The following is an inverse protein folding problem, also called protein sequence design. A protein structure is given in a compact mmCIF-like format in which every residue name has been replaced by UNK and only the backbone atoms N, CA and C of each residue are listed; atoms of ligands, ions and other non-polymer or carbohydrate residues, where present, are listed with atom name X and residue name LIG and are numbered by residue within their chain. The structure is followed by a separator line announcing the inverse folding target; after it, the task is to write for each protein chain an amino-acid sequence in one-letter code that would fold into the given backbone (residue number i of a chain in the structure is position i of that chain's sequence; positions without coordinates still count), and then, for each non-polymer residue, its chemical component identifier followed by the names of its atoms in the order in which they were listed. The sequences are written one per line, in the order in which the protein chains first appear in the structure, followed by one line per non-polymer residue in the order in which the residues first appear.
data_IF_290060216649
#
_entry.id   IF_290060216649
#
_cell.length_a   1.000
_cell.length_b   1.000
_cell.length_c   1.000
_cell.angle_alpha   90.00
_cell.angle_beta   90.00
_cell.angle_gamma   90.00
#
_symmetry.space_group_name_H-M   'P 1'
#
loop_
_entity.id
_entity.type
_entity.pdbx_description
1 polymer ?
#
# COMPACT_ATOMS: atom_id res chain seq x y z
N UNK A 1 4.40 75.21 5.50
CA UNK A 1 4.75 75.23 3.62
C UNK A 1 5.87 74.18 3.42
N UNK A 2 5.51 73.10 2.82
CA UNK A 2 6.10 72.84 1.57
C UNK A 2 5.67 71.11 1.13
N UNK A 3 5.41 71.39 -0.57
CA UNK A 3 4.79 70.30 -0.93
C UNK A 3 5.92 69.08 -1.39
N UNK A 4 5.75 67.91 -1.20
CA UNK A 4 5.53 67.28 -2.36
C UNK A 4 6.46 66.15 -3.32
N UNK A 5 7.41 65.30 -3.10
CA UNK A 5 7.69 64.73 -4.49
C UNK A 5 7.63 62.90 -4.06
N UNK A 6 6.91 62.34 -4.70
CA UNK A 6 6.73 60.58 -4.84
C UNK A 6 8.01 60.17 -6.01
N UNK A 7 8.53 59.29 -5.39
CA UNK A 7 9.77 58.38 -6.43
C UNK A 7 9.52 56.97 -5.85
N UNK A 8 8.19 56.28 -6.97
CA UNK A 8 8.50 55.12 -6.43
C UNK A 8 9.43 54.45 -7.53
N UNK A 9 9.87 53.49 -6.34
CA UNK A 9 11.19 52.53 -6.36
C UNK A 9 10.32 51.25 -7.05
N UNK A 10 9.85 50.82 -8.69
CA UNK A 10 9.68 50.04 -9.33
C UNK A 10 10.65 48.88 -9.14
N UNK A 11 10.39 48.56 -7.75
CA UNK A 11 10.91 47.17 -7.66
C UNK A 11 10.97 45.85 -9.14
N UNK A 12 11.38 45.84 -10.09
CA UNK A 12 11.17 44.58 -10.58
C UNK A 12 11.91 43.56 -10.52
N UNK A 13 11.11 42.96 -9.71
CA UNK A 13 11.67 41.38 -9.05
C UNK A 13 11.60 41.08 -10.25
N UNK A 14 12.96 40.57 -11.18
CA UNK A 14 13.21 39.47 -11.82
C UNK A 14 12.67 37.98 -10.90
N UNK A 15 11.63 37.83 -10.88
CA UNK A 15 11.24 36.27 -10.51
C UNK A 15 11.97 34.93 -11.02
N UNK A 16 13.18 35.12 -10.68
CA UNK A 16 14.46 33.83 -11.06
C UNK A 16 13.28 32.80 -10.99
N UNK A 17 12.61 32.21 -11.69
CA UNK A 17 12.29 30.35 -11.38
C UNK A 17 13.51 30.14 -11.10
N UNK A 18 13.90 29.68 -9.80
CA UNK A 18 14.50 28.59 -9.15
C UNK A 18 13.33 27.33 -9.23
N UNK A 19 13.40 26.67 -10.13
CA UNK A 19 12.68 25.81 -9.88
C UNK A 19 13.47 24.72 -9.28
N UNK A 20 13.34 24.93 -7.92
CA UNK A 20 13.94 23.88 -6.85
C UNK A 20 13.58 22.08 -7.31
N UNK A 21 13.91 21.39 -7.75
CA UNK A 21 14.09 20.15 -7.74
C UNK A 21 13.43 19.35 -6.40
N UNK A 22 12.26 19.21 -6.20
CA UNK A 22 11.64 18.59 -5.41
C UNK A 22 12.25 17.53 -5.09
N UNK A 23 13.09 16.65 -3.99
CA UNK A 23 13.60 16.00 -3.72
C UNK A 23 12.85 14.48 -4.28
N UNK A 24 13.85 13.46 -4.71
CA UNK A 24 13.14 12.48 -5.48
C UNK A 24 12.43 11.66 -4.38
N UNK A 25 10.93 11.34 -4.42
CA UNK A 25 10.74 10.16 -3.45
C UNK A 25 11.61 9.60 -2.87
N UNK A 26 11.53 8.39 -1.89
CA UNK A 26 12.55 8.01 -1.35
C UNK A 26 13.02 6.43 -1.97
N UNK A 27 11.54 6.09 -2.56
CA UNK A 27 11.95 5.02 -3.58
C UNK A 27 12.91 5.07 -4.59
N UNK A 28 13.03 6.53 -5.32
CA UNK A 28 13.75 6.47 -6.64
C UNK A 28 15.42 7.11 -5.93
N UNK A 29 15.31 7.54 -4.66
CA UNK A 29 16.35 8.01 -4.20
C UNK A 29 16.96 6.51 -3.96
N UNK A 30 16.97 5.42 -3.40
CA UNK A 30 17.60 3.91 -2.84
C UNK A 30 17.90 3.48 -4.37
N UNK A 31 17.35 3.33 -5.42
CA UNK A 31 17.39 2.66 -6.16
C UNK A 31 18.76 2.85 -7.54
N UNK A 32 18.77 4.33 -6.77
CA UNK A 32 20.06 5.73 -7.93
C UNK A 32 21.67 5.11 -6.68
N UNK A 33 20.89 4.73 -5.63
CA UNK A 33 22.49 4.97 -4.79
C UNK A 33 23.51 3.82 -4.91
N UNK A 34 24.61 4.29 -4.40
CA UNK A 34 25.90 2.87 -4.73
C UNK A 34 25.10 1.62 -4.16
N UNK A 35 26.01 0.40 -4.39
CA UNK A 35 25.65 -0.33 -3.57
C UNK A 35 26.59 -0.39 -2.16
N UNK A 36 27.27 0.11 -2.25
CA UNK A 36 27.78 0.77 -0.68
C UNK A 36 26.90 0.98 0.45
N UNK A 37 26.68 2.37 0.31
CA UNK A 37 25.42 3.04 0.86
C UNK A 37 24.34 2.41 0.89
N UNK A 38 23.94 1.59 -0.12
CA UNK A 38 22.29 0.54 -0.04
C UNK A 38 23.11 -0.25 1.38
N UNK A 39 23.87 -0.92 0.86
CA UNK A 39 24.07 -2.12 1.99
C UNK A 39 24.37 -1.21 3.65
N UNK A 40 25.33 -0.24 3.55
CA UNK A 40 25.32 0.72 4.75
C UNK A 40 23.89 0.98 5.67
N UNK A 41 23.31 1.29 4.74
CA UNK A 41 21.75 1.92 5.13
C UNK A 41 20.50 0.49 5.45
N UNK A 42 21.20 -0.64 4.60
CA UNK A 42 20.48 -2.10 4.96
C UNK A 42 20.84 -2.42 6.61
N UNK A 43 22.17 -2.76 6.68
CA UNK A 43 22.88 -3.00 8.19
C UNK A 43 22.50 -2.21 8.92
N UNK A 44 22.40 -0.59 8.94
CA UNK A 44 22.00 0.35 9.96
C UNK A 44 20.27 -0.33 9.92
N UNK A 45 19.54 -1.30 9.75
CA UNK A 45 18.02 -1.54 9.68
C UNK A 45 17.41 -0.45 8.87
N UNK A 46 17.69 0.46 7.96
CA UNK A 46 16.87 0.63 6.98
C UNK A 46 15.72 -0.21 6.41
N UNK A 47 14.14 -0.22 6.49
CA UNK A 47 13.45 -1.44 6.00
C UNK A 47 13.39 -1.63 4.32
N UNK A 48 13.58 -0.29 3.67
CA UNK A 48 13.30 0.05 2.12
C UNK A 48 14.66 -0.45 1.53
N UNK A 49 15.91 0.21 2.26
CA UNK A 49 17.45 -0.37 1.92
C UNK A 49 17.52 -1.68 1.90
N UNK A 50 16.94 -2.65 3.09
CA UNK A 50 16.64 -4.19 2.97
C UNK A 50 15.93 -4.98 1.98
N UNK A 51 15.01 -3.79 1.76
CA UNK A 51 13.96 -4.78 0.63
C UNK A 51 14.66 -4.51 -0.65
N UNK A 52 15.34 -3.07 -0.91
CA UNK A 52 15.98 -3.11 -2.44
C UNK A 52 16.97 -4.25 -2.46
N UNK A 53 17.83 -4.79 -1.53
CA UNK A 53 19.48 -5.71 -1.29
C UNK A 53 18.33 -6.77 -1.48
N UNK A 54 17.24 -7.18 -0.42
CA UNK A 54 16.73 -8.45 -1.06
C UNK A 54 16.26 -8.45 -2.66
N UNK A 55 15.41 -7.79 -2.91
CA UNK A 55 15.16 -7.78 -4.61
C UNK A 55 15.84 -8.12 -5.42
N UNK A 56 16.74 -7.48 -5.14
CA UNK A 56 18.52 -7.34 -5.78
C UNK A 56 18.63 -8.92 -5.93
N UNK A 57 19.09 -9.53 -5.05
CA UNK A 57 19.58 -10.71 -4.60
C UNK A 57 18.58 -11.81 -5.13
N UNK A 58 17.14 -11.26 -5.42
CA UNK A 58 16.01 -12.50 -5.76
C UNK A 58 16.21 -12.18 -7.56
N UNK A 59 16.23 -11.21 -7.86
CA UNK A 59 16.77 -11.25 -9.33
C UNK A 59 17.82 -11.75 -9.89
N UNK A 60 19.09 -11.73 -9.23
CA UNK A 60 20.42 -12.29 -8.83
C UNK A 60 20.11 -13.99 -8.85
N UNK A 61 19.28 -14.53 -8.14
CA UNK A 61 18.70 -15.61 -8.57
C UNK A 61 19.53 -16.58 -6.55
N UNK A 62 19.91 -15.34 -6.19
CA UNK A 62 20.30 -15.62 -4.35
C UNK A 62 19.13 -15.80 -3.55
N UNK A 63 18.56 -16.46 -3.57
CA UNK A 63 17.06 -16.62 -3.07
C UNK A 63 17.64 -16.73 -1.19
N UNK A 64 18.99 -16.84 -1.13
CA UNK A 64 19.14 -17.56 0.23
C UNK A 64 19.23 -15.77 0.74
N UNK A 65 20.17 -15.31 0.11
CA UNK A 65 20.27 -13.85 0.78
C UNK A 65 19.29 -12.78 0.32
N UNK A 66 18.49 -13.21 -0.48
CA UNK A 66 17.21 -12.30 -0.70
C UNK A 66 15.85 -12.42 0.45
N UNK A 67 15.95 -13.71 0.68
CA UNK A 67 14.80 -14.16 2.02
C UNK A 67 15.48 -13.45 3.32
N UNK A 68 16.91 -13.68 3.59
CA UNK A 68 17.32 -13.11 4.65
C UNK A 68 17.14 -11.48 4.41
N UNK A 69 17.42 -10.84 3.81
CA UNK A 69 17.02 -8.96 3.37
C UNK A 69 15.63 -9.25 4.19
N UNK A 70 15.13 -9.83 2.86
CA UNK A 70 12.99 -9.63 2.59
C UNK A 70 12.77 -9.50 3.97
N UNK A 71 13.39 -10.80 4.45
CA UNK A 71 12.53 -11.19 6.00
C UNK A 71 13.17 -10.09 7.18
N UNK A 72 14.14 -9.37 7.13
CA UNK A 72 14.69 -8.13 8.07
C UNK A 72 13.84 -6.69 7.42
N UNK A 73 13.61 -6.45 6.11
CA UNK A 73 12.46 -5.34 5.95
C UNK A 73 11.28 -6.02 6.47
N UNK A 74 10.65 -7.30 6.30
CA UNK A 74 9.08 -7.42 7.05
C UNK A 74 8.70 -7.46 8.27
N UNK A 75 10.23 -7.54 9.32
CA UNK A 75 9.77 -7.46 10.78
C UNK A 75 9.78 -5.93 10.66
N UNK A 76 10.25 -4.81 9.89
CA UNK A 76 9.57 -3.76 9.95
C UNK A 76 8.31 -2.96 9.18
N UNK A 77 7.41 -4.19 9.02
CA UNK A 77 6.35 -3.61 8.03
C UNK A 77 6.48 -3.32 6.61
N UNK A 78 7.93 -3.84 6.12
CA UNK A 78 7.90 -3.18 4.91
C UNK A 78 6.87 -4.24 4.22
N UNK A 79 5.66 -3.49 3.57
CA UNK A 79 5.08 -4.38 2.56
C UNK A 79 4.93 -4.94 1.32
N UNK A 80 6.21 -4.00 0.37
CA UNK A 80 7.20 -4.65 -0.86
C UNK A 80 7.60 -5.92 -0.59
N UNK A 81 8.16 -6.08 0.63
CA UNK A 81 9.20 -6.99 1.05
C UNK A 81 8.45 -8.38 1.41
N UNK A 82 7.18 -8.08 1.98
CA UNK A 82 6.18 -9.04 2.23
C UNK A 82 5.49 -9.57 1.48
N UNK A 83 5.30 -8.75 0.62
CA UNK A 83 4.64 -9.26 -0.77
C UNK A 83 4.99 -10.14 -1.78
N UNK A 84 6.94 -9.80 -1.73
CA UNK A 84 7.61 -10.29 -2.66
C UNK A 84 7.74 -12.15 -1.69
N UNK A 85 8.07 -11.92 -0.51
CA UNK A 85 8.02 -12.94 0.41
C UNK A 85 6.82 -14.24 0.32
N UNK A 86 5.55 -13.52 -0.13
CA UNK A 86 4.68 -14.06 -0.52
C UNK A 86 4.54 -15.09 -2.01
N UNK A 87 5.35 -14.78 -2.24
CA UNK A 87 5.94 -15.52 -3.74
C UNK A 87 6.03 -17.06 -3.68
N UNK A 88 5.85 -17.68 -4.49
CA UNK A 88 5.98 -19.04 -4.61
C UNK A 88 7.62 -19.44 -3.67
N UNK A 89 8.10 -18.88 -4.45
CA UNK A 89 9.81 -18.92 -4.14
C UNK A 89 9.80 -19.23 -2.89
N UNK A 90 9.16 -18.95 -1.92
CA UNK A 90 9.78 -18.56 -0.71
C UNK A 90 8.66 -18.98 0.35
N UNK A 91 7.23 -18.93 -0.21
CA UNK A 91 5.71 -19.73 0.63
C UNK A 91 5.40 -20.47 -0.45
N UNK A 92 5.68 -21.92 0.21
CA UNK A 92 5.68 -23.15 -0.13
C UNK A 92 3.95 -23.72 -0.49
N UNK A 93 3.53 -22.82 0.44
CA UNK A 93 2.06 -23.46 1.15
C UNK A 93 0.68 -22.34 0.91
N UNK A 94 -0.19 -22.39 0.47
CA UNK A 94 -1.37 -21.23 0.62
C UNK A 94 -1.22 -20.50 1.83
N UNK A 95 -1.36 -21.35 2.85
CA UNK A 95 -1.44 -20.67 4.27
C UNK A 95 -0.10 -20.02 4.74
N UNK A 96 1.20 -20.64 4.38
CA UNK A 96 2.39 -19.34 4.05
C UNK A 96 2.05 -18.11 3.40
N UNK A 97 1.49 -18.22 2.30
CA UNK A 97 1.18 -16.91 1.61
C UNK A 97 0.12 -16.00 2.56
N UNK A 98 -1.01 -16.77 3.08
CA UNK A 98 -2.05 -16.01 3.67
C UNK A 98 -1.73 -15.11 4.97
N UNK A 99 -0.67 -15.55 5.52
CA UNK A 99 -0.36 -15.26 6.57
C UNK A 99 0.54 -13.40 6.61
N UNK A 100 1.20 -13.92 5.04
CA UNK A 100 1.50 -12.27 4.27
C UNK A 100 0.66 -11.59 3.95
N UNK A 101 0.05 -12.15 3.52
CA UNK A 101 -1.75 -11.03 2.91
C UNK A 101 -2.81 -10.53 4.20
N UNK A 102 -2.83 -11.27 5.15
CA UNK A 102 -3.20 -11.22 6.42
C UNK A 102 -2.28 -10.04 7.20
N UNK A 103 -1.07 -10.26 7.59
CA UNK A 103 -0.49 -8.94 7.66
C UNK A 103 0.09 -7.77 6.89
N UNK A 104 -0.23 -7.57 5.59
CA UNK A 104 -0.59 -6.33 4.73
C UNK A 104 -1.84 -5.67 4.99
N UNK A 105 -2.66 -6.30 4.79
CA UNK A 105 -3.99 -5.53 5.18
C UNK A 105 -4.41 -5.31 7.01
N UNK A 106 -3.92 -5.71 7.69
CA UNK A 106 -3.40 -5.44 8.79
C UNK A 106 -2.94 -3.80 9.07
N UNK A 107 -2.19 -3.63 7.97
CA UNK A 107 -0.71 -2.76 8.03
C UNK A 107 -2.08 -1.40 7.33
N UNK A 108 -3.31 -1.83 6.95
CA UNK A 108 -4.13 -0.55 5.90
C UNK A 108 -3.85 -0.91 4.69
N UNK A 109 -3.26 -1.81 4.19
CA UNK A 109 -2.88 -1.87 2.73
C UNK A 109 -3.88 -2.28 1.72
N UNK A 110 -4.57 -1.85 0.65
CA UNK A 110 -5.14 -2.42 -0.04
C UNK A 110 -5.00 -3.27 -0.49
N UNK A 111 -3.76 -3.82 -1.50
CA UNK A 111 -3.46 -4.83 -2.13
C UNK A 111 -3.32 -6.04 -1.28
N UNK A 112 -2.72 -5.48 0.21
CA UNK A 112 -3.01 -7.34 0.81
C UNK A 112 -4.47 -7.54 1.66
N UNK A 113 -5.47 -6.35 1.36
CA UNK A 113 -6.54 -6.89 1.85
C UNK A 113 -7.33 -7.77 0.42
N UNK A 114 -7.33 -6.93 -0.58
CA UNK A 114 -7.54 -8.05 -1.58
C UNK A 114 -7.40 -8.97 -2.12
N UNK A 115 -5.82 -9.65 -1.75
CA UNK A 115 -4.95 -10.64 -1.57
C UNK A 115 -5.58 -11.86 -0.54
N UNK A 116 -6.04 -11.24 0.38
CA UNK A 116 -6.78 -11.57 1.70
C UNK A 116 -7.62 -11.82 1.76
N UNK A 117 -8.72 -11.08 1.28
CA UNK A 117 -10.33 -11.94 0.47
C UNK A 117 -9.80 -12.88 -0.66
N UNK A 118 -9.46 -12.94 -1.49
CA UNK A 118 -8.66 -13.82 -2.44
C UNK A 118 -8.92 -15.15 -1.87
N UNK A 119 -7.59 -15.15 -0.78
CA UNK A 119 -7.50 -16.55 -0.32
C UNK A 119 -8.32 -16.99 0.92
N UNK A 120 -9.21 -16.27 0.86
CA UNK A 120 -10.67 -16.42 2.07
C UNK A 120 -11.28 -17.45 0.89
N UNK A 121 -11.81 -16.56 -0.18
CA UNK A 121 -12.97 -17.23 -1.14
C UNK A 121 -11.96 -18.77 -1.78
N UNK A 122 -10.55 -18.81 -2.01
CA UNK A 122 -10.33 -19.66 -2.15
C UNK A 122 -10.37 -21.17 -1.19
N UNK A 123 -9.73 -20.98 -0.05
CA UNK A 123 -10.64 -21.28 1.01
C UNK A 123 -11.95 -21.71 1.12
N UNK A 124 -12.62 -21.13 0.42
CA UNK A 124 -14.26 -21.75 0.37
C UNK A 124 -14.70 -20.46 2.08
N UNK A 125 -14.13 -19.65 2.66
CA UNK A 125 -14.82 -18.71 3.97
C UNK A 125 -15.46 -17.75 3.07
N UNK A 126 -16.80 -17.68 2.19
CA UNK A 126 -16.80 -16.74 1.28
C UNK A 126 -17.62 -15.40 2.09
N UNK A 127 -18.00 -15.59 3.52
CA UNK A 127 -18.23 -14.95 4.28
C UNK A 127 -16.97 -13.91 5.33
N UNK A 128 -15.84 -14.19 5.49
CA UNK A 128 -14.33 -13.55 5.46
C UNK A 128 -14.04 -12.86 4.43
N UNK A 129 -14.23 -13.64 3.19
CA UNK A 129 -13.79 -13.26 2.00
C UNK A 129 -14.67 -11.97 1.45
N UNK A 130 -15.88 -11.87 1.86
CA UNK A 130 -17.19 -10.62 1.89
C UNK A 130 -16.64 -9.65 2.74
N UNK A 131 -16.48 -9.66 4.23
CA UNK A 131 -15.27 -8.81 5.14
C UNK A 131 -14.33 -8.39 4.53
N UNK A 132 -13.74 -9.01 4.23
CA UNK A 132 -12.69 -7.83 3.03
C UNK A 132 -12.60 -7.50 1.54
N UNK A 133 -13.58 -8.25 1.05
CA UNK A 133 -13.76 -7.22 0.19
C UNK A 133 -14.71 -5.73 0.42
N UNK A 134 -15.37 -6.07 0.90
CA UNK A 134 -16.23 -5.07 1.62
C UNK A 134 -14.84 -3.51 2.31
N UNK A 135 -14.13 -4.23 2.83
CA UNK A 135 -13.08 -3.51 3.00
C UNK A 135 -12.58 -2.98 2.53
N UNK A 136 -12.04 -3.36 1.74
CA UNK A 136 -11.10 -3.23 0.75
C UNK A 136 -11.69 -1.99 -0.36
N UNK A 137 -13.13 -2.26 -0.97
CA UNK A 137 -14.01 -1.52 -1.65
C UNK A 137 -13.58 0.42 -0.69
N UNK A 138 -14.15 -0.03 0.02
CA UNK A 138 -14.09 1.16 1.15
C UNK A 138 -12.96 1.89 1.35
N UNK A 139 -11.75 1.23 1.41
CA UNK A 139 -10.55 2.22 1.52
C UNK A 139 -10.05 2.66 -0.15
N UNK A 140 -10.85 1.92 -1.18
CA UNK A 140 -10.36 2.50 -2.67
C UNK A 140 -11.01 3.46 -2.51
N UNK A 141 -12.11 3.57 -2.32
CA UNK A 141 -13.33 4.40 -2.85
C UNK A 141 -12.74 6.14 -1.93
N UNK A 142 -12.44 5.75 -0.47
CA UNK A 142 -11.83 6.88 0.07
C UNK A 142 -10.36 7.82 -0.22
N UNK A 143 -9.76 6.51 -0.67
CA UNK A 143 -8.33 7.01 -1.53
C UNK A 143 -8.60 7.94 -2.65
N UNK A 144 -9.71 7.56 -3.33
CA UNK A 144 -10.43 7.94 -4.34
C UNK A 144 -11.65 9.03 -4.70
N UNK A 145 -10.86 9.96 -3.16
CA UNK A 145 -12.81 10.79 -2.64
C UNK A 145 -12.27 11.87 -3.33
N UNK A 146 -11.89 12.09 -4.58
CA UNK A 146 -12.83 13.20 -5.70
C UNK A 146 -14.10 12.43 -5.70
N UNK A 147 -14.51 11.57 -5.61
CA UNK A 147 -15.55 10.37 -5.90
C UNK A 147 -16.68 10.31 -4.65
N UNK A 148 -17.92 11.46 -4.72
CA UNK A 148 -18.97 10.91 -4.13
C UNK A 148 -19.56 9.58 -4.26
N UNK A 149 -20.45 9.08 -3.40
CA UNK A 149 -20.84 7.74 -3.20
C UNK A 149 -21.56 7.55 -4.30
N UNK A 150 -22.33 8.41 -5.00
CA UNK A 150 -23.79 8.58 -6.01
C UNK A 150 -23.02 8.36 -7.57
N UNK A 151 -21.75 8.70 -7.56
CA UNK A 151 -21.22 8.42 -9.35
C UNK A 151 -20.88 6.98 -9.42
N UNK A 152 -21.30 6.57 -10.62
CA UNK A 152 -21.25 5.10 -11.56
C UNK A 152 -19.59 5.27 -12.12
N UNK A 153 -18.78 6.21 -12.07
CA UNK A 153 -17.57 6.66 -12.73
C UNK A 153 -16.45 6.31 -11.66
N UNK A 154 -16.90 6.05 -10.64
CA UNK A 154 -15.83 6.08 -9.65
C UNK A 154 -16.29 4.57 -9.14
N UNK A 155 -16.86 3.69 -10.08
CA UNK A 155 -16.91 2.22 -9.89
C UNK A 155 -15.30 1.26 -10.58
N UNK A 156 -15.07 1.16 -9.88
CA UNK A 156 -13.99 -0.31 -10.06
C UNK A 156 -15.10 -1.55 -10.46
N UNK A 157 -15.14 -1.91 -11.56
CA UNK A 157 -16.40 -3.14 -11.98
C UNK A 157 -15.54 -4.39 -11.01
N UNK A 158 -14.35 -4.29 -11.06
CA UNK A 158 -13.93 -5.54 -10.50
C UNK A 158 -13.84 -5.86 -9.14
N UNK A 159 -14.28 -4.52 -8.38
CA UNK A 159 -14.23 -5.04 -6.64
C UNK A 159 -15.74 -5.31 -6.14
N UNK A 160 -16.77 -4.38 -7.37
CA UNK A 160 -18.35 -4.95 -7.21
C UNK A 160 -18.76 -6.13 -7.27
N UNK A 161 -17.82 -6.56 -9.01
CA UNK A 161 -18.27 -7.71 -9.34
C UNK A 161 -17.73 -8.79 -8.23
N UNK A 162 -16.79 -8.87 -7.39
CA UNK A 162 -16.24 -9.87 -6.75
C UNK A 162 -17.40 -9.81 -5.56
N UNK A 163 -17.72 -8.37 -4.88
CA UNK A 163 -18.97 -8.32 -4.22
C UNK A 163 -20.35 -9.40 -4.54
N UNK A 164 -20.63 -8.49 -5.22
CA UNK A 164 -21.50 -9.49 -5.99
C UNK A 164 -21.86 -10.57 -6.53
N UNK A 165 -20.80 -11.38 -6.91
CA UNK A 165 -20.88 -12.70 -6.40
C UNK A 165 -21.07 -13.54 -5.64
N UNK A 166 -20.06 -12.62 -4.55
CA UNK A 166 -19.84 -13.37 -3.23
C UNK A 166 -21.36 -13.42 -2.89
N UNK A 167 -22.28 -12.40 -2.91
CA UNK A 167 -23.58 -11.76 -2.24
C UNK A 167 -24.81 -12.78 -2.28
N UNK A 168 -24.63 -13.32 -4.07
CA UNK A 168 -25.50 -14.60 -4.30
C UNK A 168 -25.24 -16.51 -3.47
N UNK A 169 -23.90 -15.75 -2.73
CA UNK A 169 -23.34 -16.73 -1.52
C UNK A 169 -23.92 -16.85 -0.26
N UNK A 170 -23.92 -15.82 -0.18
CA UNK A 170 -24.24 -15.40 1.19
C UNK A 170 -26.08 -14.85 1.39
N UNK A 171 -26.56 -15.30 2.46
CA UNK A 171 -27.66 -14.51 3.11
C UNK A 171 -27.97 -13.04 3.71
N UNK A 172 -29.15 -12.57 3.37
CA UNK A 172 -28.93 -11.03 3.76
C UNK A 172 -28.21 -10.79 5.52
N UNK A 173 -28.79 -11.93 6.35
CA UNK A 173 -28.18 -11.42 7.84
C UNK A 173 -26.56 -11.91 7.92
N UNK A 174 -26.19 -12.95 7.19
CA UNK A 174 -24.76 -13.02 6.53
C UNK A 174 -24.12 -12.16 6.33
N UNK A 175 -24.25 -10.83 4.80
CA UNK A 175 -23.84 -10.07 4.83
C UNK A 175 -24.01 -8.93 5.42
N UNK A 176 -24.90 -8.46 5.73
CA UNK A 176 -25.10 -7.82 6.93
C UNK A 176 -24.11 -7.72 8.42
N UNK A 177 -24.18 -8.98 8.85
CA UNK A 177 -22.92 -9.17 9.65
C UNK A 177 -21.31 -8.84 9.38
N UNK A 178 -21.27 -9.49 8.01
CA UNK A 178 -20.35 -9.41 7.29
C UNK A 178 -19.80 -7.63 6.92
N UNK A 179 -20.31 -6.75 6.70
CA UNK A 179 -20.62 -5.33 6.59
C UNK A 179 -20.31 -4.95 8.01
N UNK A 180 -20.69 -4.81 9.13
CA UNK A 180 -20.65 -4.93 10.44
C UNK A 180 -19.31 -4.98 10.76
N UNK A 181 -18.46 -6.64 10.54
CA UNK A 181 -17.50 -6.64 10.95
C UNK A 181 -16.43 -5.76 10.12
N UNK A 182 -16.78 -5.74 9.09
CA UNK A 182 -15.72 -4.72 8.10
C UNK A 182 -15.27 -3.85 8.45
N UNK A 183 -16.83 -2.99 9.09
CA UNK A 183 -16.59 -1.50 9.95
C UNK A 183 -16.08 -1.40 11.15
N UNK A 184 -16.28 -2.54 12.06
CA UNK A 184 -14.97 -2.86 13.27
C UNK A 184 -13.78 -2.88 12.56
N UNK A 185 -13.67 -3.53 11.91
CA UNK A 185 -11.85 -3.90 10.85
C UNK A 185 -11.58 -2.76 10.81
N UNK A 186 -12.22 -1.80 9.79
CA UNK A 186 -11.63 -0.62 9.71
C UNK A 186 -11.44 0.27 10.54
N UNK A 187 -12.22 0.60 11.30
CA UNK A 187 -11.94 1.45 12.95
C UNK A 187 -10.53 0.92 13.55
N UNK A 188 -10.72 0.10 13.59
CA UNK A 188 -9.37 -1.14 14.02
C UNK A 188 -8.12 -0.77 13.55
N UNK A 189 -8.11 -0.77 12.26
CA UNK A 189 -6.74 -0.44 11.52
C UNK A 189 -6.50 1.32 11.07
N UNK A 190 -7.60 1.72 11.01
CA UNK A 190 -7.04 3.06 10.40
C UNK A 190 -7.47 4.11 11.51
N UNK A 191 -7.85 3.95 12.46
CA UNK A 191 -8.30 4.60 13.51
C UNK A 191 -7.56 4.54 15.09
N UNK A 192 -6.54 4.10 14.92
CA UNK A 192 -5.58 3.63 16.27
C UNK A 192 -4.83 5.37 17.02
#
# INVERSE_FOLDING_TARGET
MFNVRILSASFLFLFSMHVWPQPLSMDVQLSQMSSQELSALARAGNAEAQYYLGRSAHIAGDNAVAKMWLEAAAKKNNVSAMLLLSDSAYSLTSKDKHRWYEKIAELGDAQGMLFNAMQYEEDGDYRQAYVWYVLTNRVLSEKLTLCKWDAPECYDPTHQGMMEKLSMRLNTEERKAAQVEADVLYRGIFNK
#
